data_IF_250357941567
#
_entry.id   IF_250357941567
#
_cell.length_a   1.000
_cell.length_b   1.000
_cell.length_c   1.000
_cell.angle_alpha   90.00
_cell.angle_beta   90.00
_cell.angle_gamma   90.00
#
_symmetry.space_group_name_H-M   'P 1'
#
loop_
_entity.id
_entity.type
_entity.pdbx_description
1 polymer ?
#
# COMPACT_ATOMS: atom_id res chain seq x y z
N UNK A 1 -16.39 12.44 9.15
CA UNK A 1 -16.43 11.72 10.08
C UNK A 1 -16.87 12.94 11.29
N UNK A 2 -16.25 14.22 11.13
CA UNK A 2 -16.80 15.18 12.13
C UNK A 2 -18.51 15.72 11.85
N UNK A 3 -19.29 15.37 10.77
CA UNK A 3 -20.35 15.68 10.45
C UNK A 3 -21.30 14.49 11.16
N UNK A 4 -20.38 13.32 10.82
CA UNK A 4 -21.22 12.15 11.62
C UNK A 4 -21.42 12.53 13.60
N UNK A 5 -20.21 13.14 13.32
CA UNK A 5 -20.70 13.65 14.98
C UNK A 5 -21.06 14.86 15.75
N UNK A 6 -21.04 15.69 15.09
CA UNK A 6 -22.40 16.48 15.44
C UNK A 6 -23.94 16.21 14.87
N UNK A 7 -24.04 15.11 14.30
CA UNK A 7 -25.59 14.28 14.39
C UNK A 7 -25.58 13.34 15.59
N UNK A 8 -25.24 12.40 15.98
CA UNK A 8 -24.85 11.32 16.37
C UNK A 8 -24.24 11.10 17.40
N UNK A 9 -22.97 11.90 18.02
CA UNK A 9 -21.89 12.04 19.08
C UNK A 9 -20.68 11.48 18.85
N UNK A 10 -19.88 12.21 19.46
CA UNK A 10 -18.84 11.74 19.13
C UNK A 10 -18.52 10.08 19.57
N UNK A 11 -17.27 9.07 19.61
CA UNK A 11 -17.03 7.94 19.62
C UNK A 11 -16.39 7.97 21.55
N UNK A 12 -16.84 7.23 21.90
CA UNK A 12 -16.89 7.05 23.64
C UNK A 12 -15.04 7.89 24.44
N UNK A 13 -14.24 7.29 23.68
CA UNK A 13 -12.93 7.55 24.18
C UNK A 13 -12.27 8.70 23.17
N UNK A 14 -12.81 9.51 22.52
CA UNK A 14 -12.51 10.47 22.15
C UNK A 14 -11.57 11.96 22.79
N UNK A 15 -12.35 12.06 24.19
CA UNK A 15 -11.49 13.00 25.07
C UNK A 15 -9.73 12.16 25.23
N UNK A 16 -8.91 13.48 24.89
CA UNK A 16 -7.67 12.47 25.30
C UNK A 16 -7.06 12.11 24.21
N UNK A 17 -8.03 11.33 23.36
CA UNK A 17 -7.23 11.14 21.75
C UNK A 17 -6.31 12.64 20.85
N UNK A 18 -5.55 12.10 20.40
CA UNK A 18 -4.82 12.35 19.32
C UNK A 18 -5.93 13.77 18.65
N UNK A 19 -7.08 13.17 17.87
CA UNK A 19 -8.46 14.00 17.18
C UNK A 19 -8.39 14.97 18.18
N UNK A 20 -8.86 14.69 19.34
CA UNK A 20 -9.61 16.10 20.17
C UNK A 20 -8.24 16.86 20.35
N UNK A 21 -7.07 16.89 20.70
CA UNK A 21 -6.12 17.20 20.50
C UNK A 21 -5.71 18.35 19.17
N UNK A 22 -6.96 18.23 17.93
CA UNK A 22 -6.29 18.60 16.51
C UNK A 22 -5.08 17.98 16.02
N UNK A 23 -4.13 17.29 16.29
CA UNK A 23 -3.49 16.46 15.57
C UNK A 23 -3.90 14.92 14.89
N UNK A 24 -3.30 15.49 13.33
CA UNK A 24 -4.34 15.04 12.58
C UNK A 24 -2.91 14.05 12.47
N UNK A 25 -2.88 12.56 11.18
CA UNK A 25 -1.79 11.92 10.85
C UNK A 25 -0.73 12.26 10.29
N UNK A 26 -0.83 13.17 9.51
CA UNK A 26 0.16 13.67 9.06
C UNK A 26 0.95 14.77 9.66
N UNK A 27 0.84 14.78 11.01
CA UNK A 27 1.69 15.49 11.93
C UNK A 27 2.55 14.59 12.48
N UNK A 28 2.33 13.01 12.19
CA UNK A 28 3.34 12.37 12.74
C UNK A 28 4.18 11.72 12.16
N UNK A 29 4.23 12.70 11.11
CA UNK A 29 4.97 11.73 9.74
C UNK A 29 6.65 12.34 10.76
N UNK A 30 7.42 11.63 9.60
CA UNK A 30 8.85 12.09 10.23
C UNK A 30 9.29 13.12 8.85
N UNK A 31 10.34 13.70 9.71
CA UNK A 31 10.63 14.76 8.60
C UNK A 31 10.96 14.24 7.16
N UNK A 32 12.04 13.11 7.36
CA UNK A 32 12.89 12.72 6.01
C UNK A 32 11.62 12.35 5.22
N UNK A 33 10.32 12.07 5.63
CA UNK A 33 9.12 11.70 4.83
C UNK A 33 8.54 13.13 3.62
N UNK A 34 8.55 14.22 4.54
CA UNK A 34 8.09 15.53 3.86
C UNK A 34 9.39 15.95 3.06
N UNK A 35 10.39 15.80 3.02
CA UNK A 35 11.92 15.23 2.11
C UNK A 35 11.47 14.56 0.71
N UNK A 36 10.53 13.31 0.55
CA UNK A 36 10.72 12.49 -0.14
C UNK A 36 9.09 13.42 -1.16
N UNK A 37 8.52 14.03 -0.65
CA UNK A 37 7.21 14.58 -1.13
C UNK A 37 7.68 16.02 -1.92
N UNK A 38 7.77 16.50 -3.27
CA UNK A 38 7.67 17.42 -3.58
C UNK A 38 6.44 18.46 -3.73
N UNK A 39 6.70 19.48 -2.45
CA UNK A 39 5.91 20.28 -2.04
C UNK A 39 4.35 21.03 -3.53
N UNK A 40 5.34 20.78 -4.11
CA UNK A 40 4.13 21.79 -5.74
C UNK A 40 3.33 20.82 -5.92
N UNK A 41 3.33 19.08 -5.91
CA UNK A 41 2.95 18.75 -6.28
C UNK A 41 1.52 18.18 -4.99
N UNK A 42 1.87 18.60 -4.29
CA UNK A 42 0.43 18.32 -2.58
C UNK A 42 0.05 20.02 -3.03
N UNK A 43 -0.89 19.79 -3.80
CA UNK A 43 -1.82 21.51 -3.63
C UNK A 43 -1.98 21.75 -2.26
N UNK A 44 -1.71 22.65 -1.39
CA UNK A 44 -2.71 22.62 -0.10
C UNK A 44 -4.11 23.34 -0.24
N UNK A 45 -4.51 22.79 -1.67
CA UNK A 45 -6.64 23.26 -1.59
C UNK A 45 -7.24 22.86 -0.46
N UNK A 46 -6.13 21.94 0.36
CA UNK A 46 -7.32 21.82 1.69
C UNK A 46 -6.83 22.69 3.04
N UNK A 47 -8.34 23.10 3.80
CA UNK A 47 -7.86 24.54 4.73
C UNK A 47 -8.15 23.12 5.68
N UNK A 48 -6.45 22.76 6.42
CA UNK A 48 -6.16 21.90 7.33
C UNK A 48 -6.47 22.31 8.84
N UNK A 49 -6.11 23.97 8.93
CA UNK A 49 -6.50 24.47 10.01
C UNK A 49 -7.90 24.70 10.04
N UNK A 50 -8.71 25.07 9.07
CA UNK A 50 -10.29 25.22 9.54
C UNK A 50 -10.92 23.49 10.35
N UNK A 51 -10.63 22.49 9.11
CA UNK A 51 -10.54 21.39 9.64
C UNK A 51 -10.19 21.12 11.29
N UNK A 52 -8.95 21.10 11.69
CA UNK A 52 -8.76 21.06 12.96
C UNK A 52 -9.81 21.69 13.76
N UNK A 53 -9.97 22.85 13.87
CA UNK A 53 -10.92 23.60 14.89
C UNK A 53 -12.57 22.78 14.60
N UNK A 54 -12.62 22.30 13.39
CA UNK A 54 -13.96 21.57 12.87
C UNK A 54 -13.79 20.48 13.91
N UNK A 55 -12.59 19.65 13.84
CA UNK A 55 -12.79 18.31 14.44
C UNK A 55 -12.46 18.81 15.92
N UNK A 56 -11.69 19.59 16.50
CA UNK A 56 -11.87 20.05 18.15
C UNK A 56 -13.14 20.18 18.86
N UNK A 57 -14.10 21.23 17.98
CA UNK A 57 -15.52 21.30 18.83
C UNK A 57 -16.51 20.38 18.19
N UNK A 58 -16.61 19.96 17.04
CA UNK A 58 -17.76 18.89 16.93
C UNK A 58 -16.93 17.06 17.46
N UNK A 59 -16.09 17.53 17.46
CA UNK A 59 -15.50 15.62 17.41
C UNK A 59 -15.26 14.84 16.55
N UNK A 60 -15.25 13.91 16.69
CA UNK A 60 -15.08 12.67 15.65
C UNK A 60 -16.15 11.57 16.41
N UNK A 61 -16.96 10.91 14.94
CA UNK A 61 -17.60 9.75 15.34
C UNK A 61 -16.97 8.26 15.15
N UNK A 62 -15.91 8.24 14.39
CA UNK A 62 -14.89 7.19 14.30
C UNK A 62 -13.70 7.83 14.74
N UNK A 63 -13.49 6.62 15.75
CA UNK A 63 -11.73 6.58 16.06
C UNK A 63 -10.54 6.13 15.36
N UNK A 64 -10.86 5.46 14.43
CA UNK A 64 -9.97 5.24 12.69
C UNK A 64 -10.45 5.03 11.67
N UNK A 65 -9.67 6.06 10.71
CA UNK A 65 -10.78 6.35 9.21
C UNK A 65 -10.30 5.63 8.37
N UNK A 66 -8.53 5.31 8.05
CA UNK A 66 -7.87 4.45 7.31
C UNK A 66 -6.89 3.80 7.52
N UNK A 67 -7.23 2.70 6.92
CA UNK A 67 -6.44 1.51 6.35
C UNK A 67 -6.03 0.73 5.46
N UNK A 68 -4.61 0.15 4.60
CA UNK A 68 -4.47 -0.51 3.57
C UNK A 68 -4.80 -2.28 3.74
N UNK A 69 -5.78 -2.90 3.43
CA UNK A 69 -6.11 -3.75 3.65
C UNK A 69 -5.23 -4.80 2.31
N UNK A 70 -4.79 -5.92 2.51
CA UNK A 70 -4.22 -6.56 1.28
C UNK A 70 -5.29 -7.23 0.21
N UNK A 71 -6.30 -6.60 0.28
CA UNK A 71 -7.59 -7.03 -0.96
C UNK A 71 -6.85 -8.53 -1.89
N UNK A 72 -6.91 -9.21 -1.64
CA UNK A 72 -6.04 -10.29 -2.00
C UNK A 72 -7.43 -10.81 -2.82
N UNK A 73 -8.34 -11.29 -2.10
CA UNK A 73 -9.36 -11.96 -3.21
C UNK A 73 -10.40 -11.19 -3.21
N UNK A 74 -10.22 -9.94 -3.15
CA UNK A 74 -11.35 -8.97 -3.23
C UNK A 74 -10.93 -8.25 -4.71
N UNK A 75 -9.52 -7.93 -5.06
CA UNK A 75 -9.31 -7.53 -5.85
C UNK A 75 -9.44 -8.45 -7.21
N UNK A 76 -9.21 -9.55 -6.90
CA UNK A 76 -9.76 -11.13 -8.11
C UNK A 76 -10.99 -11.16 -8.55
N UNK A 77 -12.03 -10.44 -7.52
CA UNK A 77 -13.37 -10.43 -8.00
C UNK A 77 -13.98 -9.49 -8.87
N UNK A 78 -13.13 -8.02 -8.23
CA UNK A 78 -13.77 -6.73 -8.68
C UNK A 78 -12.40 -6.58 -10.38
N UNK A 79 -11.30 -7.26 -10.40
CA UNK A 79 -10.63 -6.91 -11.82
C UNK A 79 -9.44 -6.07 -11.52
N UNK A 80 -8.83 -5.64 -10.31
CA UNK A 80 -7.77 -5.24 -10.33
C UNK A 80 -6.85 -5.61 -9.42
N UNK A 81 -5.53 -4.68 -9.15
CA UNK A 81 -4.80 -5.13 -8.35
C UNK A 81 -4.60 -5.31 -6.94
N UNK A 82 -3.83 -5.97 -6.53
CA UNK A 82 -3.66 -6.18 -4.90
C UNK A 82 -2.94 -4.83 -4.17
N UNK A 83 -3.51 -4.59 -2.76
CA UNK A 83 -3.28 -3.62 -1.91
C UNK A 83 -3.13 -2.40 -2.82
N UNK A 84 -2.50 -1.51 -2.17
CA UNK A 84 -1.51 -0.54 -2.89
C UNK A 84 0.19 -0.44 -2.92
N UNK A 85 0.46 -1.34 -4.43
CA UNK A 85 2.11 -1.88 -4.59
C UNK A 85 2.20 -2.35 -5.97
N UNK A 86 3.07 -2.82 -6.70
CA UNK A 86 3.57 -3.14 -7.54
C UNK A 86 2.91 -4.69 -7.82
N UNK A 87 2.51 -5.01 -8.93
CA UNK A 87 1.58 -5.87 -9.28
C UNK A 87 2.99 -7.27 -8.97
N UNK A 88 2.52 -8.57 -8.24
CA UNK A 88 3.53 -9.66 -8.18
C UNK A 88 3.89 -10.02 -9.29
N UNK A 89 2.63 -10.34 -10.07
CA UNK A 89 3.22 -10.82 -11.47
C UNK A 89 2.21 -10.39 -12.94
N UNK A 90 2.54 -10.27 -14.43
CA UNK A 90 1.79 -9.61 -15.12
C UNK A 90 0.06 -10.80 -15.60
N UNK A 91 0.76 -12.02 -14.99
CA UNK A 91 -0.03 -13.30 -14.97
C UNK A 91 0.16 -14.52 -14.05
N UNK A 92 -0.47 -15.03 -13.55
CA UNK A 92 -0.32 -16.00 -12.67
C UNK A 92 -1.46 -16.96 -12.21
N UNK A 93 -0.96 -17.99 -11.78
CA UNK A 93 -2.53 -19.03 -11.52
C UNK A 93 -2.82 -18.89 -9.95
N UNK A 94 -3.77 -18.90 -9.46
CA UNK A 94 -4.38 -18.86 -7.68
C UNK A 94 -5.15 -20.10 -7.89
N UNK A 95 -4.33 -20.92 -7.07
CA UNK A 95 -4.90 -22.18 -6.52
C UNK A 95 -6.08 -21.78 -5.20
N UNK A 96 -7.29 -22.66 -4.92
CA UNK A 96 -7.86 -22.36 -4.48
C UNK A 96 -8.95 -23.94 -4.56
N UNK A 97 -10.09 -24.07 -3.61
CA UNK A 97 -10.79 -24.84 -3.53
C UNK A 97 -11.82 -25.36 -4.97
N UNK A 98 -11.86 -24.47 -5.93
CA UNK A 98 -12.25 -24.71 -7.09
C UNK A 98 -11.86 -24.83 -8.38
N UNK A 99 -10.21 -24.85 -7.63
CA UNK A 99 -9.24 -25.25 -8.90
C UNK A 99 -7.94 -24.10 -9.52
N UNK A 100 -7.71 -24.63 -10.39
CA UNK A 100 -6.73 -23.12 -10.89
C UNK A 100 -7.09 -22.42 -11.72
N UNK A 101 -6.94 -20.93 -11.10
CA UNK A 101 -7.82 -19.98 -11.83
C UNK A 101 -6.37 -19.20 -12.31
N UNK A 102 -6.88 -18.70 -13.61
CA UNK A 102 -5.47 -17.70 -14.40
C UNK A 102 -6.16 -15.76 -14.06
N UNK A 103 -5.08 -15.66 -13.73
CA UNK A 103 -5.27 -14.33 -13.23
C UNK A 103 -4.58 -13.37 -14.09
N UNK A 104 -4.82 -12.25 -14.64
CA UNK A 104 -3.86 -11.28 -15.35
C UNK A 104 -4.61 -9.74 -14.87
N UNK A 105 -2.92 -9.05 -14.88
CA UNK A 105 -3.35 -7.78 -14.30
C UNK A 105 -4.33 -7.00 -15.35
N UNK A 106 -5.12 -5.74 -14.97
CA UNK A 106 -6.44 -5.43 -15.78
C UNK A 106 -5.19 -5.08 -17.03
N UNK A 107 -6.22 -5.01 -18.18
CA UNK A 107 -6.22 -4.47 -19.34
C UNK A 107 -4.81 -4.78 -19.75
N UNK A 108 -4.03 -5.76 -19.73
CA UNK A 108 -2.89 -6.58 -19.94
C UNK A 108 -2.53 -6.84 -21.59
N UNK A 109 -1.84 -5.78 -22.16
CA UNK A 109 -1.98 -5.74 -24.08
C UNK A 109 -0.52 -5.87 -24.28
N UNK A 110 0.13 -6.14 -25.32
CA UNK A 110 1.30 -5.46 -26.02
C UNK A 110 1.59 -4.41 -25.42
N UNK A 111 0.81 -3.39 -25.24
CA UNK A 111 0.82 -1.74 -24.98
C UNK A 111 0.87 -1.32 -24.02
N UNK A 112 0.77 -2.00 -22.95
CA UNK A 112 0.52 -2.16 -21.32
C UNK A 112 1.45 -2.65 -20.82
N UNK A 113 2.29 -3.76 -21.49
CA UNK A 113 3.11 -5.09 -20.94
C UNK A 113 4.43 -4.17 -19.99
N UNK A 114 4.81 -2.74 -20.56
CA UNK A 114 6.02 -2.06 -19.69
C UNK A 114 5.29 -1.64 -19.03
N UNK A 115 3.93 -1.16 -18.76
CA UNK A 115 3.26 -0.49 -17.68
C UNK A 115 3.56 -1.16 -15.89
N UNK A 116 3.39 -1.93 -16.15
CA UNK A 116 3.17 -3.60 -15.04
C UNK A 116 5.05 -3.95 -15.11
N UNK A 117 5.31 -3.09 -14.17
CA UNK A 117 6.87 -3.95 -13.74
C UNK A 117 6.61 -4.54 -12.16
N UNK A 118 6.86 -5.92 -12.32
CA UNK A 118 6.76 -7.09 -11.48
C UNK A 118 7.53 -6.04 -10.21
N UNK A 119 7.12 -6.77 -8.81
CA UNK A 119 7.48 -6.06 -7.75
C UNK A 119 8.80 -6.78 -7.26
N UNK A 120 8.97 -7.79 -7.96
CA UNK A 120 10.52 -8.52 -7.54
C UNK A 120 11.49 -7.49 -8.21
N UNK A 121 10.86 -7.01 -9.58
CA UNK A 121 12.48 -6.79 -10.36
C UNK A 121 12.51 -4.78 -9.73
N UNK A 122 11.43 -4.30 -9.03
CA UNK A 122 11.46 -3.23 -8.33
C UNK A 122 12.09 -2.93 -6.92
N UNK A 123 13.22 -1.77 -6.87
CA UNK A 123 14.44 -1.39 -5.60
C UNK A 123 13.17 -1.84 -4.42
N UNK A 124 12.76 -2.72 -3.44
CA UNK A 124 12.01 -2.30 -2.15
C UNK A 124 12.25 -1.32 -1.73
N UNK A 125 13.43 -0.59 -1.56
CA UNK A 125 14.09 0.53 -0.83
C UNK A 125 12.51 1.85 -1.55
N UNK A 126 12.80 1.68 -2.58
CA UNK A 126 11.70 2.61 -3.37
C UNK A 126 9.91 1.88 -3.28
N UNK A 127 10.09 0.71 -2.85
CA UNK A 127 8.35 0.54 -2.33
C UNK A 127 7.82 1.36 -1.04
N UNK A 128 9.10 0.66 -0.19
CA UNK A 128 9.02 1.17 1.52
C UNK A 128 8.63 2.91 1.19
N UNK A 129 9.44 3.66 0.44
CA UNK A 129 9.44 5.03 0.96
C UNK A 129 7.78 5.59 -0.10
N UNK A 130 7.58 4.57 -1.19
CA UNK A 130 6.33 5.40 -1.52
C UNK A 130 5.27 4.44 -0.42
N UNK A 131 5.49 3.48 0.42
CA UNK A 131 4.76 3.46 1.31
C UNK A 131 4.37 4.65 2.53
N UNK A 132 5.79 5.07 3.24
CA UNK A 132 6.14 6.07 3.62
C UNK A 132 5.12 7.31 3.61
N UNK A 133 5.38 7.68 2.57
CA UNK A 133 4.23 8.63 1.50
C UNK A 133 3.06 8.37 2.05
N UNK A 134 2.45 7.42 1.43
CA UNK A 134 1.24 6.77 2.28
C UNK A 134 0.55 6.83 3.53
N UNK A 135 1.58 6.52 4.33
CA UNK A 135 1.46 6.57 6.07
C UNK A 135 1.28 7.58 6.58
N UNK A 136 1.89 8.66 6.27
CA UNK A 136 1.72 9.82 6.38
C UNK A 136 -0.16 10.20 6.07
N UNK A 137 -0.92 9.89 5.76
CA UNK A 137 -2.26 10.05 5.44
C UNK A 137 -3.48 9.19 6.04
N UNK A 138 -2.59 8.51 6.46
CA UNK A 138 -3.44 7.41 6.80
C UNK A 138 -3.52 7.07 8.38
N UNK A 139 -4.44 6.94 9.18
CA UNK A 139 -4.32 6.72 10.76
C UNK A 139 -3.94 5.30 11.37
N UNK A 140 -4.25 4.54 10.46
CA UNK A 140 -3.74 2.80 10.82
C UNK A 140 -2.58 2.09 9.82
N UNK A 141 -2.30 1.06 9.94
CA UNK A 141 -0.98 0.11 9.39
C UNK A 141 -1.88 0.28 7.79
N UNK A 142 -1.11 -0.37 6.86
CA UNK A 142 -0.67 -0.62 5.50
C UNK A 142 -0.43 -1.83 5.31
N UNK A 143 -1.36 -3.01 4.61
CA UNK A 143 -0.37 -4.32 4.39
C UNK A 143 0.27 -3.89 3.40
N UNK A 144 2.03 -3.63 3.46
CA UNK A 144 3.01 -3.25 2.55
C UNK A 144 3.67 -4.64 2.82
N UNK A 145 3.83 -5.54 1.62
CA UNK A 145 4.67 -6.66 1.43
C UNK A 145 5.96 -6.27 0.97
N UNK A 146 7.10 -7.35 1.19
CA UNK A 146 8.24 -7.34 0.86
C UNK A 146 8.86 -8.05 0.07
N UNK A 147 9.12 -7.75 -1.31
CA UNK A 147 9.49 -9.17 -2.59
C UNK A 147 11.05 -9.02 -2.75
N UNK A 148 11.51 -10.43 -2.30
CA UNK A 148 13.19 -10.52 -2.68
C UNK A 148 13.30 -11.94 -3.47
N UNK A 149 13.92 -11.07 -4.85
CA UNK A 149 14.74 -12.32 -5.28
C UNK A 149 15.85 -13.05 -4.59
N UNK A 150 15.78 -14.41 -4.35
CA UNK A 150 16.58 -15.34 -3.83
C UNK A 150 18.02 -14.61 -4.04
N UNK A 151 18.86 -14.99 -5.14
CA UNK A 151 19.61 -14.38 -5.98
C UNK A 151 20.24 -13.46 -5.65
N UNK A 152 18.91 -12.27 -5.19
CA UNK A 152 19.81 -11.10 -4.58
C UNK A 152 19.54 -10.90 -3.01
N UNK A 153 19.23 -11.81 -2.38
CA UNK A 153 19.02 -12.17 -0.86
C UNK A 153 20.25 -11.61 0.06
N UNK A 154 20.55 -10.92 0.82
CA UNK A 154 20.94 -10.47 1.80
C UNK A 154 20.40 -9.93 3.12
N UNK A 155 21.10 -11.06 4.32
CA UNK A 155 20.71 -10.70 5.50
C UNK A 155 20.50 -8.99 5.76
N UNK A 156 22.06 -8.39 5.35
CA UNK A 156 22.12 -6.87 5.04
C UNK A 156 20.97 -6.31 4.51
N UNK A 157 20.99 -6.84 3.22
CA UNK A 157 19.74 -6.02 2.57
C UNK A 157 18.20 -5.73 2.97
N UNK A 158 17.83 -6.82 3.77
CA UNK A 158 16.98 -7.13 4.45
C UNK A 158 16.89 -6.33 5.52
N UNK A 159 17.69 -6.16 6.28
CA UNK A 159 18.18 -4.91 7.58
C UNK A 159 17.80 -3.56 7.28
N UNK A 160 18.25 -3.06 5.71
CA UNK A 160 18.33 -1.94 5.36
C UNK A 160 16.99 -2.12 5.18
N UNK A 161 16.08 -2.52 4.51
CA UNK A 161 14.43 -2.53 3.98
C UNK A 161 14.00 -2.65 5.50
N UNK A 162 13.78 -3.13 6.51
CA UNK A 162 13.07 -3.02 7.58
C UNK A 162 13.48 -1.74 8.29
N UNK A 163 15.13 -1.51 8.72
CA UNK A 163 15.34 -0.07 9.10
C UNK A 163 14.81 1.10 8.58
N UNK A 164 14.70 1.31 7.38
CA UNK A 164 13.92 2.26 6.52
C UNK A 164 12.79 2.31 6.69
N UNK A 165 11.79 1.03 6.38
CA UNK A 165 10.79 0.88 7.27
C UNK A 165 9.94 2.25 8.67
N UNK A 166 11.19 0.91 9.61
CA UNK A 166 11.25 1.68 11.12
C UNK A 166 11.37 4.04 10.84
N UNK A 167 12.10 3.73 10.32
CA UNK A 167 12.79 5.16 10.22
C UNK A 167 11.59 5.88 9.41
N UNK A 168 11.01 5.73 8.57
CA UNK A 168 10.36 6.39 7.47
C UNK A 168 8.96 6.35 8.62
N UNK A 169 8.26 5.73 9.35
CA UNK A 169 7.23 5.84 10.12
C UNK A 169 6.23 4.73 9.62
N UNK A 170 7.18 3.83 8.91
CA UNK A 170 5.95 2.83 9.09
C UNK A 170 4.79 2.31 9.96
N UNK A 171 3.67 1.99 9.75
CA UNK A 171 3.28 1.08 11.44
C UNK A 171 3.25 -0.03 11.13
N UNK A 172 3.56 -0.64 9.68
CA UNK A 172 3.47 -2.17 9.86
C UNK A 172 4.31 -2.16 8.18
N UNK A 173 4.66 -3.85 8.39
CA UNK A 173 4.94 -4.15 7.08
C UNK A 173 4.12 -5.56 7.03
N UNK A 174 4.10 -6.26 6.08
CA UNK A 174 3.11 -7.23 5.79
C UNK A 174 4.16 -8.81 5.38
N UNK A 175 3.87 -9.58 4.23
CA UNK A 175 4.59 -10.73 4.33
C UNK A 175 6.48 -10.52 3.40
N UNK A 176 7.36 -10.98 4.17
CA UNK A 176 8.34 -11.32 3.27
C UNK A 176 7.91 -12.18 2.07
N UNK A 177 8.01 -11.96 0.46
CA UNK A 177 7.65 -12.86 -0.59
C UNK A 177 8.64 -13.11 -1.14
N UNK A 178 8.92 -14.31 -1.49
CA UNK A 178 11.04 -14.56 -1.61
C UNK A 178 10.45 -15.49 -3.49
N UNK A 179 10.87 -15.17 -4.08
CA UNK A 179 11.20 -16.15 -5.56
C UNK A 179 12.48 -16.60 -5.76
N UNK A 180 12.89 -18.11 -6.09
CA UNK A 180 13.92 -18.77 -6.55
C UNK A 180 14.14 -18.13 -7.88
N UNK A 181 15.21 -18.32 -8.23
CA UNK A 181 15.82 -17.86 -9.67
C UNK A 181 15.43 -18.69 -10.41
N UNK A 182 14.82 -20.15 -10.06
CA UNK A 182 14.26 -21.10 -10.97
C UNK A 182 12.85 -20.66 -11.84
N UNK A 183 12.32 -20.26 -10.63
CA UNK A 183 10.70 -19.81 -10.66
C UNK A 183 10.77 -18.21 -11.52
N UNK A 184 11.45 -17.98 -12.27
CA UNK A 184 11.17 -16.71 -12.98
C UNK A 184 11.42 -17.31 -14.24
N UNK A 185 12.12 -18.21 -15.13
CA UNK A 185 11.57 -18.79 -15.98
C UNK A 185 10.77 -19.41 -16.73
N UNK A 186 10.09 -20.06 -15.70
CA UNK A 186 8.80 -20.65 -16.04
C UNK A 186 7.43 -20.14 -16.47
N UNK A 187 7.72 -18.60 -16.24
CA UNK A 187 6.30 -18.29 -16.47
C UNK A 187 6.63 -17.26 -17.70
N UNK A 188 7.88 -16.93 -17.53
CA UNK A 188 8.02 -16.09 -18.77
C UNK A 188 7.83 -16.15 -20.44
N UNK A 189 8.68 -18.27 -20.48
CA UNK A 189 8.68 -18.55 -21.71
C UNK A 189 7.86 -19.83 -22.18
N UNK A 190 6.52 -19.85 -20.86
CA UNK A 190 5.01 -20.04 -21.09
C UNK A 190 3.89 -19.15 -21.75
N UNK A 191 4.10 -17.82 -21.46
CA UNK A 191 4.05 -16.90 -21.84
C UNK A 191 3.67 -16.39 -23.13
N UNK A 192 4.56 -17.00 -24.23
CA UNK A 192 4.89 -16.85 -25.46
C UNK A 192 3.68 -17.94 -25.99
N UNK A 193 3.76 -19.14 -26.06
CA UNK A 193 2.84 -20.09 -26.55
C UNK A 193 1.44 -19.48 -26.12
N UNK A 194 0.51 -18.90 -26.99
CA UNK A 194 -0.68 -18.36 -27.17
C UNK A 194 -1.68 -19.72 -27.03
N UNK A 195 -1.81 -20.47 -25.93
CA UNK A 195 -2.67 -22.03 -26.18
C UNK A 195 -4.24 -21.15 -25.94
N UNK A 196 -4.75 -19.63 -26.07
CA UNK A 196 -5.94 -19.38 -25.85
C UNK A 196 -6.63 -18.71 -27.28
N UNK A 197 -5.84 -19.50 -28.38
CA UNK A 197 -6.34 -19.56 -29.88
C UNK A 197 -6.73 -20.76 -30.05
N UNK A 198 -8.03 -21.05 -29.96
CA UNK A 198 -8.69 -22.13 -30.33
C UNK A 198 -10.08 -21.95 -30.01
#
# INVERSE_FOLDING_TARGET
>A
SSDLASEKGIYPTFNGSNWSKGIMPHDHAPQAVNALVNKDLFDASYDWDSLREKVKKDGMRNGYLMAVAPTSSISILVGTTQAIEPVYKRKWFEENLSGLIPVVVPKLSPETWNYYTPAFEIDQLLVIKAAAIRQKWIDQGQSTNIFMSLDKASGKHLHEIYTLAWKLGLKSTYYLRSQSPEAKNDVEDRSMECSGCQ
#
